data_IF_280896637084
#
_entry.id   IF_280896637084
#
_cell.length_a   1.000
_cell.length_b   1.000
_cell.length_c   1.000
_cell.angle_alpha   90.00
_cell.angle_beta   90.00
_cell.angle_gamma   90.00
#
_symmetry.space_group_name_H-M   'P 1'
#
loop_
_entity.id
_entity.type
_entity.pdbx_description
1 polymer ?
#
# COMPACT_ATOMS: atom_id res chain seq x y z
N UNK A 1 32.50 -13.99 -17.18
CA UNK A 1 31.13 -12.88 -18.05
C UNK A 1 31.62 -11.55 -17.47
N UNK A 2 32.18 -10.87 -18.21
CA UNK A 2 32.41 -9.26 -17.17
C UNK A 2 30.89 -8.92 -16.58
N UNK A 3 31.33 -8.73 -15.35
CA UNK A 3 30.03 -8.19 -14.36
C UNK A 3 29.45 -6.84 -14.65
N UNK A 4 29.99 -6.39 -15.98
CA UNK A 4 29.66 -4.87 -16.10
C UNK A 4 28.50 -4.69 -17.49
N UNK A 5 28.50 -6.53 -18.29
CA UNK A 5 26.96 -6.42 -19.61
C UNK A 5 25.70 -6.11 -19.01
N UNK A 6 25.27 -5.24 -19.39
CA UNK A 6 23.86 -5.34 -19.01
C UNK A 6 22.85 -7.05 -19.46
N UNK A 7 22.11 -7.27 -19.11
CA UNK A 7 21.16 -8.20 -19.54
C UNK A 7 20.06 -7.52 -19.90
N UNK A 8 19.31 -8.72 -21.34
CA UNK A 8 18.28 -8.35 -22.06
C UNK A 8 17.57 -9.66 -21.91
N UNK A 9 16.46 -9.25 -21.30
CA UNK A 9 15.17 -10.21 -21.17
C UNK A 9 13.95 -9.70 -21.30
N UNK A 10 13.48 -10.68 -22.28
CA UNK A 10 12.13 -10.78 -22.73
C UNK A 10 10.91 -11.35 -22.32
N UNK A 11 10.05 -10.84 -21.78
CA UNK A 11 8.71 -11.52 -20.81
C UNK A 11 7.58 -11.07 -21.58
N UNK A 12 7.17 -12.36 -22.40
CA UNK A 12 5.63 -11.98 -23.35
C UNK A 12 5.76 -11.13 -24.15
N UNK A 13 7.24 -10.79 -24.47
CA UNK A 13 6.99 -9.89 -25.97
C UNK A 13 7.23 -8.85 -25.27
N UNK A 14 7.56 -8.36 -24.15
CA UNK A 14 8.29 -7.22 -23.83
C UNK A 14 9.43 -7.51 -23.70
N UNK A 15 10.54 -6.07 -24.10
CA UNK A 15 12.02 -6.60 -23.71
C UNK A 15 12.35 -5.65 -22.69
N UNK A 16 13.20 -5.95 -21.22
CA UNK A 16 13.76 -5.42 -20.38
C UNK A 16 15.27 -5.69 -20.24
N UNK A 17 15.82 -3.87 -20.32
CA UNK A 17 17.28 -4.23 -19.68
C UNK A 17 17.46 -4.13 -18.79
N UNK A 18 18.40 -4.71 -17.85
CA UNK A 18 18.35 -4.80 -16.37
C UNK A 18 20.04 -5.53 -16.26
N UNK A 19 20.47 -4.68 -15.15
CA UNK A 19 21.82 -4.86 -14.76
C UNK A 19 22.14 -6.07 -13.82
N UNK A 20 23.10 -6.87 -13.93
CA UNK A 20 23.69 -8.27 -13.42
C UNK A 20 23.28 -8.08 -12.11
N UNK A 21 23.63 -7.14 -11.48
CA UNK A 21 23.47 -6.92 -9.91
C UNK A 21 21.54 -6.98 -9.76
N UNK A 22 20.90 -5.88 -10.44
CA UNK A 22 19.74 -6.60 -9.98
C UNK A 22 18.75 -8.14 -10.00
N UNK A 23 19.48 -8.69 -11.20
CA UNK A 23 18.85 -9.39 -11.45
C UNK A 23 19.58 -11.16 -10.66
N UNK A 24 20.29 -10.31 -9.92
CA UNK A 24 20.83 -11.60 -8.67
C UNK A 24 19.77 -11.33 -8.17
N UNK A 25 19.29 -10.07 -7.74
CA UNK A 25 17.92 -10.87 -6.86
C UNK A 25 16.86 -10.38 -7.03
N UNK A 26 16.35 -11.48 -8.59
CA UNK A 26 15.05 -12.16 -9.08
C UNK A 26 15.93 -13.50 -9.13
N UNK A 27 15.53 -14.38 -8.34
CA UNK A 27 16.05 -15.73 -8.04
C UNK A 27 15.54 -16.66 -9.16
N UNK A 28 14.80 -16.62 -9.85
CA UNK A 28 14.93 -17.64 -10.56
C UNK A 28 15.46 -17.65 -11.80
N UNK A 29 15.85 -15.97 -12.23
CA UNK A 29 16.55 -15.73 -13.45
C UNK A 29 17.84 -16.12 -13.15
N UNK A 30 18.20 -15.48 -11.70
CA UNK A 30 19.61 -15.86 -11.50
C UNK A 30 20.17 -17.13 -11.43
N UNK A 31 19.26 -18.10 -10.98
CA UNK A 31 19.94 -19.83 -10.66
C UNK A 31 19.97 -19.75 -11.92
N UNK A 32 18.60 -19.92 -13.01
CA UNK A 32 18.54 -20.29 -13.99
C UNK A 32 19.17 -20.22 -14.87
N UNK A 33 19.82 -18.95 -15.36
CA UNK A 33 20.53 -18.37 -16.25
C UNK A 33 21.88 -18.36 -16.29
N UNK A 34 22.01 -17.73 -14.96
CA UNK A 34 23.11 -16.94 -14.37
C UNK A 34 23.85 -17.66 -13.27
N UNK A 35 24.00 -19.11 -13.34
CA UNK A 35 24.87 -19.79 -12.01
C UNK A 35 26.10 -19.92 -12.15
N UNK A 36 26.76 -19.17 -11.05
CA UNK A 36 28.19 -19.44 -10.68
C UNK A 36 28.23 -19.92 -9.68
N UNK A 37 29.90 -20.74 -9.73
CA UNK A 37 29.82 -21.39 -8.68
C UNK A 37 30.29 -20.61 -7.36
N UNK A 38 29.73 -20.90 -5.87
CA UNK A 38 29.63 -20.24 -4.60
C UNK A 38 28.72 -19.10 -4.52
N UNK A 39 27.33 -18.92 -4.28
CA UNK A 39 26.42 -18.54 -3.54
C UNK A 39 26.28 -18.72 -2.37
N UNK A 40 27.52 -18.13 -1.22
CA UNK A 40 26.61 -17.98 0.41
C UNK A 40 25.43 -16.96 0.37
N UNK A 41 24.44 -17.94 0.94
CA UNK A 41 23.24 -17.30 1.44
C UNK A 41 23.31 -15.76 2.24
N UNK A 42 24.23 -15.16 1.48
CA UNK A 42 23.64 -13.36 1.58
C UNK A 42 22.09 -12.92 1.38
N UNK A 43 21.37 -13.12 1.82
CA UNK A 43 20.42 -12.40 2.42
C UNK A 43 18.88 -13.61 2.79
N UNK A 44 19.54 -13.99 3.98
CA UNK A 44 17.60 -14.04 4.49
C UNK A 44 17.24 -12.61 5.40
N UNK A 45 16.78 -12.28 4.89
CA UNK A 45 15.50 -11.25 5.02
C UNK A 45 14.45 -12.15 5.56
N UNK A 46 14.75 -12.37 7.01
CA UNK A 46 13.76 -12.80 7.62
C UNK A 46 12.72 -12.22 8.11
N UNK A 47 11.25 -12.85 7.73
CA UNK A 47 10.30 -12.68 7.90
C UNK A 47 9.91 -11.78 9.45
N UNK A 48 11.10 -12.44 10.31
CA UNK A 48 11.16 -12.02 11.75
C UNK A 48 12.05 -9.76 11.68
N UNK A 49 12.14 -10.29 11.15
CA UNK A 49 13.31 -8.61 10.96
C UNK A 49 11.59 -7.62 10.41
N UNK A 50 10.76 -7.92 9.44
CA UNK A 50 9.66 -7.22 9.19
C UNK A 50 8.49 -7.18 10.35
N UNK A 51 8.36 -8.36 10.97
CA UNK A 51 7.58 -8.93 11.88
C UNK A 51 8.54 -8.02 13.13
N UNK A 52 9.58 -8.30 13.75
CA UNK A 52 10.49 -7.47 15.04
C UNK A 52 10.34 -5.53 14.55
N UNK A 53 10.53 -5.40 13.72
CA UNK A 53 10.25 -3.70 13.01
C UNK A 53 8.66 -3.56 13.85
N UNK A 54 8.14 -3.68 13.14
CA UNK A 54 6.68 -3.93 13.60
C UNK A 54 6.56 -4.47 15.13
N UNK A 55 6.74 -5.16 15.50
CA UNK A 55 6.62 -5.64 17.13
C UNK A 55 7.32 -4.69 18.06
N UNK A 56 8.35 -3.77 17.80
CA UNK A 56 8.98 -2.83 18.55
C UNK A 56 8.47 -1.83 18.53
N UNK A 57 7.68 -1.25 17.31
CA UNK A 57 6.48 -0.07 17.26
C UNK A 57 5.26 -0.27 18.08
N UNK A 58 4.82 -1.28 18.04
CA UNK A 58 3.86 -1.43 18.85
C UNK A 58 4.27 -1.74 20.50
N UNK A 59 5.55 -1.91 21.06
CA UNK A 59 5.72 -1.94 22.37
C UNK A 59 6.22 -0.74 23.11
N UNK A 60 6.60 0.34 21.82
CA UNK A 60 6.69 1.39 22.06
C UNK A 60 6.11 2.28 22.71
N UNK A 61 4.49 1.60 22.38
CA UNK A 61 3.04 2.66 22.67
C UNK A 61 3.12 2.31 24.17
N UNK A 62 3.32 1.50 24.57
CA UNK A 62 3.09 0.83 26.12
C UNK A 62 4.25 1.60 27.47
N UNK A 63 5.33 1.77 26.11
CA UNK A 63 6.68 2.14 27.44
C UNK A 63 7.50 3.82 27.17
N UNK A 64 6.79 4.49 26.40
CA UNK A 64 7.42 6.06 25.74
C UNK A 64 6.55 7.05 26.50
N UNK A 65 6.64 6.91 28.17
CA UNK A 65 6.43 8.05 28.57
C UNK A 65 7.84 8.70 29.42
N UNK A 66 8.26 9.52 28.58
CA UNK A 66 9.42 10.60 28.81
C UNK A 66 10.59 10.22 28.06
N UNK A 67 10.57 11.30 26.79
CA UNK A 67 12.11 12.11 26.97
C UNK A 67 12.12 12.80 24.93
N UNK A 68 12.11 14.25 25.40
CA UNK A 68 12.41 15.06 24.04
C UNK A 68 13.58 14.78 23.42
N UNK A 69 13.74 14.64 22.09
CA UNK A 69 14.51 15.70 21.72
C UNK A 69 14.97 15.44 19.98
N UNK A 70 14.20 16.50 19.24
CA UNK A 70 14.51 16.47 18.05
C UNK A 70 15.88 17.01 17.46
N UNK A 71 16.41 16.64 16.27
CA UNK A 71 16.43 17.52 15.28
C UNK A 71 16.36 17.72 14.07
N UNK A 72 16.23 19.10 13.59
CA UNK A 72 15.61 19.09 12.00
C UNK A 72 17.12 18.91 11.06
N UNK A 73 16.75 18.83 9.61
CA UNK A 73 17.34 18.76 8.48
C UNK A 73 17.02 18.93 7.62
N UNK A 74 17.67 19.49 6.28
CA UNK A 74 17.16 20.15 5.30
C UNK A 74 16.92 20.11 3.96
N UNK A 75 15.95 20.67 3.15
CA UNK A 75 15.55 20.98 1.54
C UNK A 75 17.22 20.34 0.86
N UNK A 76 16.51 19.37 -0.17
CA UNK A 76 17.45 18.93 -1.32
C UNK A 76 16.50 18.46 -2.78
N UNK A 77 16.06 19.64 -3.90
CA UNK A 77 15.30 19.25 -5.12
C UNK A 77 16.22 18.62 -5.38
N UNK A 78 15.91 17.51 -6.50
CA UNK A 78 16.50 17.05 -7.33
C UNK A 78 15.02 15.85 -8.25
N UNK A 79 14.59 16.44 -9.45
CA UNK A 79 13.73 15.50 -10.04
C UNK A 79 14.44 14.90 -11.01
N UNK A 80 14.59 13.89 -11.82
CA UNK A 80 14.68 13.17 -13.06
C UNK A 80 13.39 13.54 -14.22
N UNK A 81 14.24 14.00 -15.49
CA UNK A 81 13.21 13.86 -16.51
C UNK A 81 13.21 12.57 -17.11
N UNK A 82 11.51 12.75 -17.62
CA UNK A 82 11.46 11.25 -18.38
C UNK A 82 11.63 11.76 -19.56
N UNK A 83 12.40 11.01 -21.05
CA UNK A 83 12.00 11.04 -22.23
C UNK A 83 11.60 9.93 -22.82
N UNK A 84 10.83 10.47 -23.39
CA UNK A 84 9.78 9.45 -24.41
C UNK A 84 9.79 10.08 -26.12
N UNK A 85 10.38 9.06 -26.57
CA UNK A 85 10.93 9.19 -28.21
C UNK A 85 9.84 8.16 -29.22
N UNK A 86 8.63 8.53 -30.04
CA UNK A 86 8.21 7.65 -31.05
C UNK A 86 9.33 7.79 -31.84
N UNK A 87 9.21 6.47 -32.74
CA UNK A 87 9.86 6.46 -34.26
C UNK A 87 9.21 5.02 -34.94
N UNK A 88 8.60 5.51 -35.54
CA UNK A 88 7.58 5.25 -36.99
C UNK A 88 8.58 4.38 -38.05
N UNK A 89 8.64 3.18 -38.59
CA UNK A 89 8.87 2.88 -39.71
C UNK A 89 9.63 2.71 -40.95
N UNK A 90 10.48 2.31 -41.24
CA UNK A 90 11.08 1.28 -42.43
C UNK A 90 11.87 0.35 -42.77
N UNK A 91 11.44 -0.53 -43.34
CA UNK A 91 12.41 -1.60 -43.74
C UNK A 91 13.60 -1.55 -44.81
N UNK A 92 14.86 -2.06 -44.64
CA UNK A 92 16.04 -2.20 -45.20
C UNK A 92 16.69 -3.08 -44.84
N UNK A 93 16.76 -4.20 -45.94
CA UNK A 93 17.41 -5.62 -45.51
C UNK A 93 18.75 -5.14 -45.42
N UNK A 94 20.17 -5.40 -45.20
CA UNK A 94 21.03 -5.63 -45.34
C UNK A 94 22.21 -5.80 -43.97
N UNK A 95 23.11 -6.52 -44.87
CA UNK A 95 23.95 -7.76 -44.16
C UNK A 95 25.08 -7.11 -43.12
N UNK A 96 25.86 -7.42 -42.53
CA UNK A 96 26.83 -7.34 -42.13
C UNK A 96 27.31 -6.00 -40.79
N UNK A 97 27.12 -6.98 -39.60
CA UNK A 97 28.56 -7.17 -38.37
C UNK A 97 28.15 -7.99 -37.19
N UNK A 98 29.43 -9.08 -37.69
CA UNK A 98 29.43 -9.81 -36.14
C UNK A 98 30.12 -9.22 -35.86
N UNK A 99 30.01 -8.56 -34.74
CA UNK A 99 30.52 -7.96 -33.33
C UNK A 99 29.86 -7.94 -32.17
N UNK A 100 28.66 -9.24 -32.16
CA UNK A 100 27.96 -9.16 -30.61
C UNK A 100 28.57 -9.39 -29.74
N UNK A 101 28.95 -8.22 -28.66
CA UNK A 101 29.65 -8.36 -27.36
C UNK A 101 28.71 -9.82 -26.91
N UNK A 102 28.71 -10.33 -26.18
CA UNK A 102 28.09 -12.05 -25.69
C UNK A 102 26.49 -11.12 -24.78
N UNK A 103 25.55 -10.45 -25.17
CA UNK A 103 24.80 -10.20 -24.29
C UNK A 103 24.17 -10.94 -23.98
N UNK A 104 23.57 -11.34 -23.06
CA UNK A 104 22.81 -12.47 -21.95
C UNK A 104 21.68 -12.15 -22.46
N UNK A 105 20.77 -13.17 -23.75
CA UNK A 105 19.54 -12.79 -23.74
C UNK A 105 18.48 -14.11 -22.99
N UNK A 106 17.43 -13.68 -22.10
CA UNK A 106 16.66 -14.23 -21.53
C UNK A 106 15.23 -14.53 -21.81
N UNK A 107 15.18 -15.42 -22.27
CA UNK A 107 13.09 -15.47 -22.48
C UNK A 107 12.07 -16.33 -21.56
N UNK A 108 11.41 -15.51 -21.31
CA UNK A 108 10.04 -16.19 -20.41
C UNK A 108 9.26 -16.18 -20.88
N UNK A 109 8.11 -17.34 -20.64
CA UNK A 109 6.78 -17.12 -21.47
C UNK A 109 5.76 -16.55 -20.67
N UNK A 110 5.92 -15.39 -19.93
CA UNK A 110 5.14 -15.06 -19.02
C UNK A 110 4.47 -13.62 -19.56
N UNK A 111 3.25 -13.24 -19.12
CA UNK A 111 2.91 -12.02 -18.93
C UNK A 111 3.82 -10.79 -18.17
N UNK A 112 4.07 -9.93 -19.05
CA UNK A 112 4.85 -8.93 -18.54
C UNK A 112 4.24 -7.49 -17.29
N UNK A 113 2.53 -7.84 -17.34
CA UNK A 113 2.53 -6.94 -16.46
C UNK A 113 2.67 -6.28 -15.24
N UNK A 114 2.97 -7.21 -14.28
CA UNK A 114 3.39 -7.36 -12.99
C UNK A 114 5.21 -7.11 -12.94
N UNK A 115 5.72 -7.82 -13.84
CA UNK A 115 7.28 -7.64 -14.04
C UNK A 115 8.15 -6.35 -13.71
N UNK A 116 7.37 -4.91 -14.11
CA UNK A 116 8.14 -3.86 -13.46
C UNK A 116 8.08 -3.87 -12.43
N UNK A 117 6.86 -4.05 -11.83
CA UNK A 117 6.60 -4.08 -10.26
C UNK A 117 8.02 -4.98 -9.30
N UNK A 118 8.17 -6.01 -9.95
CA UNK A 118 9.03 -7.27 -9.27
C UNK A 118 10.58 -6.45 -9.88
N UNK A 119 10.77 -5.84 -10.48
CA UNK A 119 12.18 -5.34 -11.01
C UNK A 119 11.86 -3.99 -10.58
N UNK A 120 11.67 -3.28 -9.96
CA UNK A 120 11.23 -1.86 -9.29
C UNK A 120 11.90 -2.06 -7.96
N UNK A 121 11.16 -3.36 -7.36
CA UNK A 121 11.33 -3.89 -6.02
C UNK A 121 12.92 -4.59 -6.07
N UNK A 122 13.20 -5.24 -7.20
CA UNK A 122 14.63 -5.69 -7.47
C UNK A 122 15.73 -4.49 -6.97
N UNK A 123 15.10 -3.40 -7.53
CA UNK A 123 15.98 -2.25 -7.72
C UNK A 123 16.41 -1.75 -6.42
N UNK A 124 14.99 -1.29 -6.06
CA UNK A 124 14.93 0.14 -4.87
C UNK A 124 14.43 -1.16 -3.42
N UNK A 125 15.61 -1.32 -2.62
CA UNK A 125 15.11 -2.45 -1.23
C UNK A 125 14.99 -0.95 0.16
N UNK A 126 14.98 0.32 -0.41
CA UNK A 126 14.96 1.02 0.71
C UNK A 126 13.24 2.08 0.78
N UNK A 127 12.78 2.12 -0.38
CA UNK A 127 11.34 2.68 -0.06
C UNK A 127 9.90 1.25 0.16
N UNK A 128 9.12 2.12 0.71
CA UNK A 128 8.21 1.49 1.22
C UNK A 128 7.56 0.98 0.21
N UNK A 129 6.81 -0.38 0.18
CA UNK A 129 6.03 -0.74 -1.39
C UNK A 129 4.59 -0.21 -1.33
N UNK A 130 4.06 0.90 -0.92
CA UNK A 130 2.72 1.46 -0.92
C UNK A 130 3.27 2.54 -1.69
N UNK A 131 4.44 3.28 -1.34
CA UNK A 131 4.69 4.25 -1.65
C UNK A 131 5.18 4.75 -3.01
N UNK A 132 6.07 3.45 -3.18
CA UNK A 132 6.73 3.36 -5.17
C UNK A 132 5.49 2.39 -5.57
N UNK A 133 3.89 1.52 -4.97
CA UNK A 133 3.08 0.58 -5.85
C UNK A 133 1.69 0.99 -5.54
N UNK A 134 0.96 1.53 -5.52
CA UNK A 134 -0.20 1.94 -5.53
C UNK A 134 -1.55 0.82 -6.39
N UNK A 135 -1.60 -0.13 -5.74
CA UNK A 135 -1.96 -1.20 -5.74
C UNK A 135 -3.90 -1.11 -4.79
N UNK A 136 -4.98 -0.73 -5.64
CA UNK A 136 -5.79 -0.62 -4.93
C UNK A 136 -6.61 -1.78 -5.05
N UNK A 137 -6.57 -2.93 -6.35
CA UNK A 137 -7.72 -3.83 -6.35
C UNK A 137 -6.90 -5.35 -5.59
N UNK A 138 -7.59 -6.00 -4.85
CA UNK A 138 -7.21 -7.11 -4.21
C UNK A 138 -6.66 -8.46 -5.43
N UNK A 139 -7.35 -8.11 -6.45
CA UNK A 139 -7.06 -9.42 -7.40
C UNK A 139 -5.87 -8.80 -8.44
N UNK A 140 -5.53 -7.43 -8.44
CA UNK A 140 -4.23 -7.23 -9.25
C UNK A 140 -3.23 -7.59 -7.55
N UNK A 141 -3.65 -7.57 -6.33
CA UNK A 141 -2.44 -8.05 -5.42
C UNK A 141 -2.39 -9.71 -5.44
N UNK A 142 -3.67 -10.20 -6.11
CA UNK A 142 -2.92 -12.28 -5.56
C UNK A 142 -2.72 -12.56 -6.98
N UNK A 143 -2.62 -11.11 -8.27
CA UNK A 143 -2.20 -11.34 -9.34
C UNK A 143 -0.36 -11.10 -9.44
N UNK A 144 -0.18 -10.16 -8.67
CA UNK A 144 1.31 -9.98 -8.28
C UNK A 144 1.96 -11.05 -7.27
N UNK A 145 1.13 -11.78 -6.27
CA UNK A 145 1.36 -12.37 -5.76
C UNK A 145 1.93 -13.73 -6.30
N UNK A 146 1.09 -13.97 -7.54
CA UNK A 146 1.64 -15.14 -8.16
C UNK A 146 2.68 -15.15 -9.11
N UNK A 147 3.15 -13.44 -9.91
CA UNK A 147 3.97 -13.79 -10.27
C UNK A 147 5.03 -13.57 -9.26
N UNK A 148 5.41 -13.26 -8.26
CA UNK A 148 6.23 -13.14 -7.12
C UNK A 148 6.46 -14.44 -6.76
N UNK A 149 5.80 -15.34 -6.71
CA UNK A 149 5.72 -17.07 -6.58
C UNK A 149 6.90 -17.82 -7.62
N UNK A 150 6.20 -17.27 -8.80
CA UNK A 150 7.24 -17.75 -10.19
C UNK A 150 8.23 -17.27 -9.90
N UNK A 151 8.60 -16.31 -10.15
CA UNK A 151 10.07 -15.68 -9.85
C UNK A 151 10.93 -15.44 -8.39
N UNK A 152 10.40 -16.08 -7.85
CA UNK A 152 10.85 -16.47 -6.82
C UNK A 152 11.07 -15.40 -5.73
N UNK A 153 10.71 -14.33 -5.60
CA UNK A 153 10.68 -13.06 -4.98
C UNK A 153 9.97 -13.17 -3.80
N UNK A 154 10.24 -13.97 -3.04
CA UNK A 154 9.36 -14.37 -1.65
C UNK A 154 9.41 -13.25 -0.49
N UNK A 155 10.20 -12.05 -0.78
CA UNK A 155 10.21 -10.88 0.16
C UNK A 155 8.67 -9.87 0.03
N UNK A 156 8.39 -10.37 -1.17
CA UNK A 156 7.81 -9.31 -2.30
C UNK A 156 6.43 -10.04 -2.10
N UNK A 157 6.49 -11.56 -2.28
CA UNK A 157 5.30 -12.05 -2.25
C UNK A 157 5.13 -11.97 -0.63
N UNK A 158 5.73 -12.29 0.68
CA UNK A 158 5.04 -11.74 1.78
C UNK A 158 4.43 -10.60 2.06
N UNK A 159 4.77 -9.57 1.41
CA UNK A 159 4.42 -8.11 1.74
C UNK A 159 3.03 -8.16 1.01
N UNK A 160 2.72 -9.10 -0.10
CA UNK A 160 1.55 -9.41 -1.06
C UNK A 160 0.31 -10.05 0.31
N UNK A 161 1.05 -11.36 0.71
CA UNK A 161 0.13 -11.72 1.53
C UNK A 161 -0.28 -11.42 2.94
N UNK A 162 0.59 -10.63 3.53
CA UNK A 162 0.21 -9.48 4.30
C UNK A 162 -0.86 -8.01 4.10
N UNK A 163 -0.54 -7.71 3.34
CA UNK A 163 -1.10 -6.71 1.90
C UNK A 163 -2.96 -7.58 2.20
N UNK A 164 -2.96 -8.86 2.28
CA UNK A 164 -4.20 -9.66 2.00
C UNK A 164 -4.79 -10.33 2.55
N UNK A 165 -4.33 -10.22 3.92
CA UNK A 165 -4.41 -10.59 5.38
C UNK A 165 -6.11 -9.89 5.81
N UNK A 166 -7.09 -11.07 6.27
CA UNK A 166 -8.44 -10.33 6.86
C UNK A 166 -7.58 -9.15 8.07
N UNK A 167 -8.51 -7.88 7.98
CA UNK A 167 -8.47 -6.89 9.07
C UNK A 167 -8.49 -7.30 10.39
N UNK A 168 -7.23 -7.25 11.16
CA UNK A 168 -8.18 -7.10 12.57
C UNK A 168 -7.47 -5.79 12.99
N UNK A 169 -8.20 -5.65 14.77
CA UNK A 169 -7.29 -4.59 15.35
C UNK A 169 -6.11 -4.42 15.29
N UNK A 170 -5.69 -3.18 15.06
CA UNK A 170 -4.78 -2.41 15.26
C UNK A 170 -3.71 -1.91 13.60
N UNK A 171 -4.31 -2.75 12.59
CA UNK A 171 -4.16 -2.62 11.66
C UNK A 171 -4.36 -1.48 10.77
N UNK A 172 -3.13 -0.89 10.53
CA UNK A 172 -3.27 0.20 9.41
C UNK A 172 -3.98 0.25 8.17
N UNK A 173 -5.06 1.30 7.75
CA UNK A 173 -6.09 1.28 6.79
C UNK A 173 -5.38 2.54 6.28
N UNK A 174 -6.02 2.32 5.24
CA UNK A 174 -6.17 3.93 4.23
C UNK A 174 -7.49 3.52 3.17
N UNK A 175 -8.19 4.50 2.97
CA UNK A 175 -9.38 4.34 1.58
C UNK A 175 -8.93 3.57 0.40
N UNK A 176 -9.43 3.10 -0.21
CA UNK A 176 -9.55 2.73 -1.58
C UNK A 176 -9.92 3.71 -2.31
N UNK A 177 -8.77 4.07 -3.58
CA UNK A 177 -9.09 5.03 -4.08
C UNK A 177 -10.63 5.19 -5.24
N UNK A 178 -10.65 3.96 -5.31
CA UNK A 178 -12.13 3.58 -5.92
C UNK A 178 -13.20 3.98 -4.89
N UNK A 179 -13.33 3.78 -3.72
CA UNK A 179 -14.62 4.02 -2.74
C UNK A 179 -14.51 5.46 -2.39
N UNK A 180 -13.62 6.70 -2.76
CA UNK A 180 -13.66 7.42 -2.26
C UNK A 180 -14.83 8.53 -3.01
N UNK A 181 -14.77 8.38 -4.42
CA UNK A 181 -15.93 8.93 -4.95
C UNK A 181 -17.21 8.86 -4.12
N UNK A 182 -17.03 7.78 -4.17
CA UNK A 182 -18.83 7.50 -3.33
C UNK A 182 -18.96 7.70 -2.04
N UNK A 183 -17.68 7.93 -0.72
CA UNK A 183 -17.75 7.90 0.26
C UNK A 183 -17.34 9.47 1.11
N UNK A 184 -17.10 10.36 0.46
CA UNK A 184 -16.41 11.89 0.56
C UNK A 184 -17.61 12.53 1.04
N UNK A 185 -18.55 12.51 0.41
CA UNK A 185 -19.87 13.59 0.75
C UNK A 185 -20.44 12.93 1.73
N UNK A 186 -20.52 11.68 2.24
CA UNK A 186 -21.27 11.33 3.39
C UNK A 186 -20.18 11.40 4.92
N UNK A 187 -19.02 11.15 4.27
CA UNK A 187 -17.60 10.92 5.31
C UNK A 187 -17.79 12.23 6.05
N UNK A 188 -18.29 13.93 5.46
CA UNK A 188 -18.06 14.99 5.90
C UNK A 188 -18.77 15.27 7.16
N UNK A 189 -19.97 14.35 7.44
CA UNK A 189 -20.93 14.21 8.24
C UNK A 189 -19.94 14.10 9.59
N UNK A 190 -19.44 12.54 9.20
CA UNK A 190 -18.55 12.20 10.84
C UNK A 190 -17.47 12.73 11.23
N UNK A 191 -16.52 14.53 10.30
CA UNK A 191 -15.39 14.62 10.32
C UNK A 191 -16.66 16.15 10.86
N UNK A 192 -18.00 16.44 10.62
CA UNK A 192 -18.05 17.57 11.18
C UNK A 192 -19.13 16.99 12.92
N UNK A 193 -19.47 16.17 12.55
CA UNK A 193 -20.15 16.06 13.88
C UNK A 193 -19.03 14.64 14.24
N UNK A 194 -18.56 14.80 15.56
CA UNK A 194 -17.78 13.77 16.41
C UNK A 194 -18.62 12.86 17.01
N UNK A 195 -19.91 12.78 17.41
CA UNK A 195 -20.36 11.84 17.52
C UNK A 195 -21.25 10.65 16.51
N UNK A 196 -21.22 10.96 15.21
CA UNK A 196 -21.39 10.44 14.14
C UNK A 196 -20.44 9.91 13.89
N UNK A 197 -20.77 7.66 13.80
CA UNK A 197 -19.78 6.63 13.17
C UNK A 197 -19.93 6.70 12.15
N UNK A 198 -21.52 6.79 11.60
CA UNK A 198 -21.92 6.42 10.45
C UNK A 198 -22.26 7.11 9.18
N UNK A 199 -21.02 6.87 7.78
CA UNK A 199 -21.38 8.12 6.96
C UNK A 199 -22.40 8.88 6.48
N UNK A 200 -23.74 7.33 6.33
CA UNK A 200 -24.98 7.84 5.39
C UNK A 200 -25.70 8.29 6.56
N UNK A 201 -25.81 9.35 5.76
CA UNK A 201 -27.39 9.77 6.27
C UNK A 201 -28.65 9.88 5.48
N UNK A 202 -30.33 9.04 6.39
CA UNK A 202 -31.36 9.25 5.54
C UNK A 202 -32.44 9.65 6.51
N UNK A 203 -33.06 9.95 5.98
CA UNK A 203 -34.94 10.12 6.48
C UNK A 203 -35.65 9.03 6.82
N UNK A 204 -36.29 9.08 7.61
CA UNK A 204 -38.03 7.78 7.93
C UNK A 204 -38.64 8.72 8.65
N UNK A 205 -39.84 8.55 8.59
CA UNK A 205 -40.72 9.12 8.84
C UNK A 205 -40.52 10.17 10.05
N UNK A 206 -39.92 11.31 9.35
CA UNK A 206 -39.48 12.65 9.37
C UNK A 206 -38.61 12.76 10.70
N UNK A 207 -37.97 11.22 10.93
CA UNK A 207 -36.36 10.85 11.68
C UNK A 207 -35.07 10.96 10.93
N UNK A 208 -34.23 11.52 11.14
CA UNK A 208 -32.74 11.66 10.64
C UNK A 208 -31.86 10.53 11.40
N UNK A 209 -31.83 9.46 10.21
CA UNK A 209 -31.12 8.17 11.11
C UNK A 209 -29.64 8.46 10.10
N UNK A 210 -28.97 7.85 10.94
CA UNK A 210 -27.44 7.05 9.98
C UNK A 210 -27.60 5.90 9.69
N UNK A 211 -26.74 4.91 8.77
CA UNK A 211 -27.19 3.53 8.26
C UNK A 211 -25.66 3.31 8.28
N UNK A 212 -25.24 1.97 8.37
CA UNK A 212 -23.83 1.40 7.39
C UNK A 212 -24.85 0.54 6.02
N UNK A 213 -24.15 0.78 5.25
CA UNK A 213 -24.78 0.12 3.97
C UNK A 213 -24.88 -1.09 4.04
N UNK A 214 -23.17 -2.16 4.73
CA UNK A 214 -22.94 -3.11 4.84
C UNK A 214 -23.45 -4.22 5.64
N UNK A 215 -23.98 -3.88 6.89
CA UNK A 215 -24.41 -4.44 8.39
C UNK A 215 -25.62 -3.85 8.94
N UNK A 216 -25.88 -2.87 8.04
CA UNK A 216 -27.62 -2.52 8.59
C UNK A 216 -27.47 -1.77 9.76
N UNK A 217 -26.93 -1.43 10.32
CA UNK A 217 -26.71 -0.90 11.69
C UNK A 217 -27.13 0.73 11.68
N UNK A 218 -27.81 1.01 12.52
CA UNK A 218 -28.54 2.37 12.43
C UNK A 218 -28.22 3.20 13.71
N UNK A 219 -27.69 4.45 13.71
CA UNK A 219 -27.43 4.91 14.65
C UNK A 219 -28.07 7.02 14.55
N UNK A 220 -29.12 6.68 15.84
CA UNK A 220 -29.54 8.09 15.23
C UNK A 220 -28.69 9.24 15.71
N UNK A 221 -28.41 10.34 14.93
CA UNK A 221 -27.56 11.42 15.28
C UNK A 221 -28.47 12.41 16.46
N UNK A 222 -27.22 13.11 17.30
CA UNK A 222 -27.60 13.63 18.40
C UNK A 222 -28.43 15.10 17.57
N UNK A 223 -29.63 15.78 17.90
CA UNK A 223 -30.76 16.63 17.99
C UNK A 223 -29.43 17.96 17.17
N UNK A 224 -27.35 17.99 17.72
CA UNK A 224 -27.15 19.30 17.13
C UNK A 224 -26.77 18.97 16.04
N UNK A 225 -26.83 17.45 15.85
CA UNK A 225 -26.16 17.19 14.15
C UNK A 225 -26.95 17.16 12.97
N UNK A 226 -28.17 18.19 13.01
CA UNK A 226 -28.52 18.71 11.65
C UNK A 226 -28.01 19.89 11.15
N UNK A 227 -26.57 19.68 10.48
CA UNK A 227 -25.51 20.40 10.29
C UNK A 227 -25.83 20.44 8.80
N UNK A 228 -26.54 21.88 8.15
CA UNK A 228 -26.67 21.62 6.81
C UNK A 228 -25.02 21.71 5.93
N UNK A 229 -24.65 20.60 5.87
CA UNK A 229 -23.42 20.60 5.45
C UNK A 229 -23.39 21.01 4.03
N UNK A 230 -22.46 22.21 3.34
CA UNK A 230 -22.56 22.68 2.01
C UNK A 230 -21.37 21.33 1.51
N UNK A 231 -21.62 20.29 0.96
CA UNK A 231 -21.02 18.99 0.51
C UNK A 231 -19.52 19.54 -0.32
N UNK A 232 -20.11 20.70 -1.51
CA UNK A 232 -19.02 21.07 -2.15
C UNK A 232 -17.78 22.07 -2.04
N UNK A 233 -17.99 22.79 -1.03
CA UNK A 233 -17.51 23.32 0.14
C UNK A 233 -15.84 22.33 0.46
N UNK A 234 -16.23 20.78 0.58
CA UNK A 234 -15.71 19.55 1.41
C UNK A 234 -15.16 19.35 0.04
N UNK A 235 -14.84 19.51 -1.03
CA UNK A 235 -14.40 19.05 -2.68
C UNK A 235 -12.99 18.72 -2.02
N UNK A 236 -12.24 19.20 -1.49
CA UNK A 236 -10.71 19.21 -0.87
C UNK A 236 -10.28 17.61 -0.14
N UNK A 237 -11.72 17.74 0.59
CA UNK A 237 -11.97 16.30 1.66
C UNK A 237 -11.34 15.29 0.70
N UNK A 238 -12.05 15.01 -1.04
CA UNK A 238 -11.81 13.83 -1.24
C UNK A 238 -10.36 13.46 -1.69
N UNK A 239 -9.52 14.72 -1.89
CA UNK A 239 -8.11 14.70 -2.24
C UNK A 239 -7.25 14.12 -0.79
N UNK A 240 -7.59 14.90 0.05
CA UNK A 240 -7.52 14.50 1.37
C UNK A 240 -7.41 13.30 1.70
N UNK A 241 -8.55 12.61 1.27
CA UNK A 241 -8.97 11.14 1.66
C UNK A 241 -7.83 9.98 1.17
N UNK A 242 -7.23 10.39 0.44
CA UNK A 242 -6.48 9.63 -0.34
C UNK A 242 -5.23 9.17 -0.08
N UNK A 243 -4.71 10.24 1.32
CA UNK A 243 -3.48 10.19 1.95
C UNK A 243 -3.46 10.14 3.13
N UNK A 244 -5.11 9.88 3.69
CA UNK A 244 -5.81 10.00 5.30
C UNK A 244 -5.30 8.14 5.60
N UNK A 245 -4.35 7.74 6.73
CA UNK A 245 -4.27 6.48 7.04
C UNK A 245 -5.19 6.39 8.55
N UNK A 246 -5.57 5.61 9.17
CA UNK A 246 -6.40 5.43 9.83
C UNK A 246 -5.73 4.22 10.68
N UNK A 247 -6.41 3.72 11.87
CA UNK A 247 -5.81 2.07 12.50
C UNK A 247 -7.59 1.56 12.76
N UNK A 248 -7.37 0.81 12.46
CA UNK A 248 -9.07 -0.77 12.95
C UNK A 248 -8.89 -0.69 14.62
N UNK A 249 -10.05 -0.30 14.92
CA UNK A 249 -9.76 -0.07 16.59
C UNK A 249 -10.91 -1.83 17.16
N UNK A 250 -12.19 -2.05 15.65
CA UNK A 250 -12.58 -2.98 16.63
C UNK A 250 -13.19 -3.34 14.72
N UNK A 251 -13.63 -4.80 14.49
CA UNK A 251 -14.11 -5.42 13.22
C UNK A 251 -15.93 -6.04 13.83
N UNK A 252 -16.30 -5.50 12.95
CA UNK A 252 -18.01 -5.98 12.93
C UNK A 252 -18.01 -6.98 12.04
N UNK A 253 -18.52 -8.36 12.68
CA UNK A 253 -18.65 -9.13 11.64
C UNK A 253 -17.37 -9.62 10.72
N UNK A 254 -17.48 -9.95 9.54
CA UNK A 254 -17.19 -9.69 8.46
C UNK A 254 -17.07 -9.28 7.28
N UNK A 255 -18.30 -8.19 7.24
CA UNK A 255 -18.52 -7.13 6.77
C UNK A 255 -17.97 -5.77 6.95
N UNK A 256 -17.63 -4.82 8.40
CA UNK A 256 -17.21 -4.10 8.43
C UNK A 256 -16.19 -3.87 9.97
N UNK A 257 -15.51 -2.71 9.83
CA UNK A 257 -14.50 -2.11 10.93
C UNK A 257 -14.84 -1.21 11.48
N UNK A 258 -14.62 -0.61 12.87
CA UNK A 258 -14.35 0.87 13.11
C UNK A 258 -13.18 1.17 13.00
N UNK A 259 -12.93 2.33 12.51
CA UNK A 259 -11.43 2.82 11.92
C UNK A 259 -11.47 4.53 13.01
N UNK A 260 -10.17 4.59 13.30
CA UNK A 260 -9.92 5.84 14.13
C UNK A 260 -8.86 6.41 13.16
N UNK A 261 -8.95 7.83 12.38
CA UNK A 261 -8.57 8.15 11.60
C UNK A 261 -7.49 8.99 12.32
N UNK A 262 -6.50 9.48 11.23
CA UNK A 262 -5.53 10.77 12.02
C UNK A 262 -6.15 11.87 12.22
N UNK A 263 -7.45 12.46 12.13
CA UNK A 263 -8.10 13.49 12.36
C UNK A 263 -8.93 13.23 13.68
N UNK A 264 -8.29 12.20 14.46
CA UNK A 264 -9.12 11.38 15.14
C UNK A 264 -10.92 11.42 15.19
N UNK A 265 -11.24 11.66 14.02
CA UNK A 265 -12.67 10.77 13.88
C UNK A 265 -12.74 9.23 13.70
N UNK A 266 -13.96 8.84 13.99
CA UNK A 266 -13.97 7.54 14.44
C UNK A 266 -15.21 6.94 13.42
N UNK A 267 -15.15 6.16 12.06
CA UNK A 267 -15.90 6.18 11.59
C UNK A 267 -16.31 4.10 11.19
N UNK A 268 -17.37 3.97 11.23
CA UNK A 268 -17.74 2.22 11.13
C UNK A 268 -17.94 2.62 9.26
N UNK A 269 -17.38 1.76 8.55
CA UNK A 269 -17.28 1.71 7.15
C UNK A 269 -17.19 -0.05 6.85
N UNK A 270 -17.68 -0.12 5.94
CA UNK A 270 -17.62 -1.45 5.29
C UNK A 270 -16.08 -1.89 5.02
N UNK A 271 -15.49 -3.27 4.97
CA UNK A 271 -14.21 -3.68 4.49
C UNK A 271 -13.71 -3.38 3.15
N UNK A 272 -14.48 -3.12 2.07
CA UNK A 272 -14.47 -3.17 0.41
C UNK A 272 -13.97 -1.29 0.54
N UNK A 273 -14.61 -0.84 1.09
CA UNK A 273 -13.99 0.87 1.19
C UNK A 273 -12.47 1.19 1.49
N UNK A 274 -11.74 -0.05 2.39
CA UNK A 274 -10.37 -0.03 3.02
C UNK A 274 -9.55 -0.44 2.38
N UNK A 275 -8.04 -0.21 2.12
CA UNK A 275 -6.84 -1.26 2.07
C UNK A 275 -6.18 -1.21 3.18
N UNK A 276 -5.50 -2.61 3.08
CA UNK A 276 -4.30 -2.27 4.50
C UNK A 276 -2.79 -1.49 3.87
N UNK A 277 -1.96 -1.29 5.11
CA UNK A 277 -1.01 -0.43 4.54
C UNK A 277 -0.10 -1.14 5.73
N UNK A 278 1.16 -1.52 5.51
CA UNK A 278 2.37 -1.87 6.35
C UNK A 278 2.97 -0.78 6.91
N UNK A 279 2.89 0.42 6.62
CA UNK A 279 3.36 1.56 7.24
C UNK A 279 2.45 2.17 8.81
N UNK A 280 2.97 1.85 9.73
CA UNK A 280 2.70 2.35 10.72
C UNK A 280 1.48 4.10 11.00
N UNK A 281 0.57 4.18 11.30
CA UNK A 281 -0.10 5.64 11.74
C UNK A 281 0.95 5.80 12.81
N UNK A 282 1.24 7.59 12.30
CA UNK A 282 1.78 8.32 13.56
C UNK A 282 0.32 9.25 13.99
N UNK A 283 0.02 9.15 15.00
CA UNK A 283 -1.04 9.82 16.08
C UNK A 283 0.00 10.79 16.32
N UNK A 284 -0.42 12.50 16.06
CA UNK A 284 -0.06 13.15 16.78
C UNK A 284 -0.48 13.23 18.57
N UNK A 285 0.53 12.60 19.04
CA UNK A 285 0.11 12.68 21.08
C UNK A 285 -0.86 13.49 21.34
N UNK A 286 -2.27 12.77 21.39
CA UNK A 286 -3.18 13.94 21.47
C UNK A 286 -4.74 12.84 22.21
N UNK A 287 -4.94 11.60 20.72
CA UNK A 287 -5.84 11.10 20.83
C UNK A 287 -5.87 10.27 22.68
N UNK A 288 -6.44 10.45 23.48
CA UNK A 288 -6.65 9.79 24.82
C UNK A 288 -7.84 8.69 24.42
N UNK A 289 -7.62 7.52 24.13
CA UNK A 289 -8.53 6.59 24.42
C UNK A 289 -8.78 6.66 25.74
N UNK A 290 -9.99 6.71 26.66
CA UNK A 290 -10.97 6.35 28.04
C UNK A 290 -10.22 5.48 27.92
N UNK A 291 -9.20 4.75 29.48
CA UNK A 291 -9.16 3.80 30.01
C UNK A 291 -10.08 3.38 30.37
N UNK A 292 -10.69 2.08 30.05
CA UNK A 292 -11.73 1.47 31.09
C UNK A 292 -10.79 0.93 32.23
N UNK A 293 -10.62 1.44 32.97
CA UNK A 293 -10.81 1.14 34.35
C UNK A 293 -12.16 0.45 35.31
N UNK A 294 -12.02 -0.39 35.13
CA UNK A 294 -12.82 -1.72 35.47
C UNK A 294 -12.67 -1.54 37.25
N UNK A 295 -13.30 -0.60 38.25
CA UNK A 295 -12.83 -0.26 39.44
C UNK A 295 -14.65 -0.78 39.80
N UNK A 296 -14.79 -1.91 40.07
CA UNK A 296 -16.06 -2.23 40.94
C UNK A 296 -15.80 -3.56 41.94
N UNK A 297 -15.74 -3.53 42.89
CA UNK A 297 -16.23 -4.47 44.17
C UNK A 297 -15.75 -5.84 44.02
#
# INVERSE_FOLDING_TARGET
MDDDMPVHVNIGGVFFTISPETIRKIPLIAHKYFPRRNYQNERRFSAANIRKKFSETINAFKNSNGSTDCPSLSSGKNSPTISLTPATHTDVIEKSQKSASPSTHVFIDRDSKYFPIILAFARNDEEPFEASFNIDSDDELIALEKECKFYQVTDLQQICQLLLEPFKPNHTVTWRQSAIDFYWRSYVHCIVDSTLTLPFLFEKNSHLLAKCIACEDVQEPKMTSIIDVNAEGWLPLAHHMRSMKGIIISTIHDTCCIVEWQNGSQTHLPRSSLKRVLEPVLFSSGSTTPDHDTDAE
#
